data_IF_449484037062
#
_entry.id   IF_449484037062
#
_cell.length_a   1.000
_cell.length_b   1.000
_cell.length_c   1.000
_cell.angle_alpha   90.00
_cell.angle_beta   90.00
_cell.angle_gamma   90.00
#
_symmetry.space_group_name_H-M   'P 1'
#
loop_
_entity.id
_entity.type
_entity.pdbx_description
1 polymer ?
#
# COMPACT_ATOMS: atom_id res chain seq x y z
N UNK A 1 -7.24 -1.15 9.79
CA UNK A 1 -7.75 -1.22 7.93
C UNK A 1 -6.81 -0.04 6.95
N UNK A 2 -6.71 1.41 8.20
CA UNK A 2 -6.19 2.64 7.92
C UNK A 2 -4.91 2.27 8.60
N UNK A 3 -3.87 2.44 8.04
CA UNK A 3 -2.42 2.60 8.21
C UNK A 3 -1.28 3.07 7.71
N UNK A 4 -0.70 3.95 8.31
CA UNK A 4 0.24 4.23 7.22
C UNK A 4 1.28 3.11 6.38
N UNK A 5 1.31 3.58 4.88
CA UNK A 5 2.37 2.56 4.28
C UNK A 5 3.53 3.46 3.28
N UNK A 6 4.55 2.71 3.04
CA UNK A 6 5.62 3.22 2.06
C UNK A 6 5.16 2.64 0.90
N UNK A 7 5.40 3.37 -0.27
CA UNK A 7 5.77 2.59 -1.62
C UNK A 7 4.11 1.37 -1.70
N UNK A 8 4.39 0.86 -2.67
CA UNK A 8 2.93 -0.09 -2.95
C UNK A 8 3.50 -1.40 -2.20
N UNK A 9 1.86 -1.55 -1.79
CA UNK A 9 2.08 -2.35 -0.59
C UNK A 9 2.53 -3.96 -1.12
N UNK A 10 2.16 -4.52 -2.24
CA UNK A 10 2.27 -5.42 -3.23
C UNK A 10 4.16 -5.96 -2.83
N UNK A 11 4.91 -5.05 -3.75
CA UNK A 11 6.10 -5.71 -3.70
C UNK A 11 6.68 -5.34 -2.63
N UNK A 12 6.48 -4.71 -1.50
CA UNK A 12 6.81 -4.89 -0.55
C UNK A 12 6.65 -5.91 0.27
N UNK A 13 4.98 -6.32 0.59
CA UNK A 13 5.08 -7.58 1.09
C UNK A 13 6.19 -8.80 0.43
N UNK A 14 6.27 -8.52 -1.08
CA UNK A 14 7.19 -9.23 -1.42
C UNK A 14 8.53 -9.31 -0.50
N UNK A 15 9.29 -8.13 -0.91
CA UNK A 15 10.30 -7.86 0.05
C UNK A 15 10.15 -8.22 1.93
N UNK A 16 8.87 -8.20 2.46
CA UNK A 16 8.98 -8.57 3.77
C UNK A 16 9.04 -10.21 3.77
N UNK A 17 8.68 -10.47 2.89
CA UNK A 17 8.48 -12.30 2.73
C UNK A 17 9.89 -12.69 2.62
N UNK A 18 10.51 -12.16 1.80
CA UNK A 18 12.18 -12.61 1.48
C UNK A 18 13.11 -11.88 2.56
N UNK A 19 12.80 -10.65 3.40
CA UNK A 19 13.05 -10.44 4.73
C UNK A 19 13.41 -11.76 6.01
N UNK A 20 12.22 -12.11 5.95
CA UNK A 20 11.98 -13.05 6.94
C UNK A 20 12.40 -14.47 6.58
N UNK A 21 12.49 -14.87 5.29
CA UNK A 21 12.94 -15.88 4.59
C UNK A 21 14.78 -15.73 4.82
N UNK A 22 15.01 -14.48 4.84
CA UNK A 22 16.66 -14.20 5.38
C UNK A 22 16.86 -14.15 6.35
N UNK A 23 16.40 -13.85 7.68
CA UNK A 23 16.34 -13.60 9.01
C UNK A 23 16.66 -15.02 9.41
N UNK A 24 15.75 -16.11 8.36
CA UNK A 24 15.72 -17.58 9.12
C UNK A 24 16.71 -18.26 8.61
N UNK A 25 17.03 -18.13 7.51
CA UNK A 25 18.58 -18.87 7.32
C UNK A 25 19.69 -18.10 8.21
N UNK A 26 19.43 -16.78 8.53
CA UNK A 26 20.53 -16.52 9.44
C UNK A 26 21.53 -16.22 8.53
N UNK A 27 21.91 -16.44 7.29
CA UNK A 27 22.95 -15.45 6.46
C UNK A 27 22.45 -15.04 5.12
N UNK A 28 23.35 -14.02 4.08
CA UNK A 28 22.67 -13.53 3.10
C UNK A 28 22.18 -14.41 1.73
N UNK A 29 21.38 -14.43 1.66
CA UNK A 29 21.51 -15.54 0.49
C UNK A 29 21.97 -15.77 -0.60
N UNK A 30 22.93 -16.52 -1.44
CA UNK A 30 23.04 -16.52 -2.68
C UNK A 30 22.42 -17.14 -3.75
N UNK A 31 21.07 -17.60 -3.60
CA UNK A 31 19.77 -18.04 -4.70
C UNK A 31 18.39 -17.53 -3.71
N UNK A 32 17.67 -16.73 -4.50
CA UNK A 32 16.26 -16.60 -3.88
C UNK A 32 15.09 -16.74 -5.34
N UNK A 33 14.52 -17.90 -5.01
CA UNK A 33 13.29 -18.23 -5.69
C UNK A 33 12.13 -17.70 -4.86
N UNK A 34 10.99 -17.10 -5.86
CA UNK A 34 10.01 -16.73 -5.39
C UNK A 34 9.03 -17.31 -6.07
N UNK A 35 7.74 -17.71 -5.36
CA UNK A 35 6.42 -17.97 -6.20
C UNK A 35 5.35 -16.89 -5.93
N UNK A 36 4.62 -16.78 -6.58
CA UNK A 36 3.88 -15.59 -6.33
C UNK A 36 2.26 -15.91 -7.45
N UNK A 37 1.09 -15.79 -6.41
CA UNK A 37 -0.05 -15.38 -7.08
C UNK A 37 -0.39 -14.35 -8.27
N UNK A 38 -0.97 -14.83 -9.62
CA UNK A 38 -1.06 -13.66 -10.26
C UNK A 38 -1.40 -12.47 -10.63
N UNK A 39 -2.01 -12.41 -8.99
CA UNK A 39 -2.13 -10.84 -8.54
C UNK A 39 -1.36 -10.13 -8.03
N UNK A 40 -0.80 -10.68 -7.28
CA UNK A 40 0.67 -10.19 -6.73
C UNK A 40 1.75 -9.76 -7.87
N UNK A 41 1.91 -10.74 -8.78
CA UNK A 41 2.72 -10.55 -9.64
C UNK A 41 2.56 -9.48 -10.87
N UNK A 42 0.85 -9.41 -11.04
CA UNK A 42 0.60 -8.23 -11.98
C UNK A 42 0.86 -6.76 -11.39
N UNK A 43 0.54 -6.68 -10.28
CA UNK A 43 0.27 -5.35 -9.15
C UNK A 43 1.63 -5.18 -8.68
N UNK A 44 2.58 -5.81 -8.71
CA UNK A 44 4.01 -5.25 -8.27
C UNK A 44 5.28 -5.32 -9.51
N UNK A 45 4.64 -5.38 -10.40
CA UNK A 45 5.72 -5.26 -11.78
C UNK A 45 6.29 -4.05 -11.98
N UNK A 46 5.18 -3.14 -12.39
CA UNK A 46 5.20 -1.70 -12.71
C UNK A 46 5.43 -0.67 -11.78
N UNK A 47 5.83 -0.91 -10.52
CA UNK A 47 5.90 0.56 -9.32
C UNK A 47 7.47 0.70 -8.98
N UNK A 48 7.57 1.93 -8.55
CA UNK A 48 8.84 2.30 -8.08
C UNK A 48 8.90 1.57 -6.92
N UNK A 49 9.95 1.45 -6.69
CA UNK A 49 10.29 0.90 -5.17
C UNK A 49 11.07 2.12 -4.15
N UNK A 50 10.49 2.33 -2.97
CA UNK A 50 11.11 2.99 -2.20
C UNK A 50 12.58 3.19 -1.98
N UNK A 51 13.12 4.34 -2.56
CA UNK A 51 14.32 4.65 -2.34
C UNK A 51 15.38 4.51 -2.98
N UNK A 52 14.51 3.79 -4.16
CA UNK A 52 15.76 3.08 -4.80
C UNK A 52 16.22 3.88 -6.64
N UNK A 53 14.92 4.04 -6.64
CA UNK A 53 14.95 4.92 -8.55
C UNK A 53 14.52 3.41 -9.37
N UNK A 54 14.04 2.71 -8.65
CA UNK A 54 14.17 1.41 -9.61
C UNK A 54 12.77 1.06 -9.74
N UNK A 55 12.07 0.20 -10.71
CA UNK A 55 10.72 -0.46 -10.56
C UNK A 55 10.94 -1.58 -10.87
N UNK A 56 10.11 -2.32 -9.79
CA UNK A 56 9.37 -3.90 -9.96
C UNK A 56 10.36 -4.67 -9.08
N UNK A 57 9.80 -6.12 -8.94
CA UNK A 57 9.98 -6.77 -8.20
C UNK A 57 11.23 -7.25 -8.01
N UNK A 58 12.30 -7.28 -8.94
CA UNK A 58 13.55 -7.57 -8.36
C UNK A 58 14.56 -6.72 -7.70
N UNK A 59 14.20 -5.30 -7.46
CA UNK A 59 15.05 -4.77 -6.89
C UNK A 59 14.29 -4.94 -5.69
N UNK A 60 13.26 -4.88 -5.01
CA UNK A 60 12.61 -4.82 -3.87
C UNK A 60 12.87 -6.21 -3.54
N UNK A 61 12.87 -7.49 -3.92
CA UNK A 61 13.24 -8.95 -3.90
C UNK A 61 14.76 -8.70 -2.62
N UNK A 62 15.67 -7.71 -3.93
CA UNK A 62 17.32 -7.50 -3.12
C UNK A 62 17.42 -7.01 -2.31
N UNK A 63 16.76 -5.81 -1.87
CA UNK A 63 16.24 -4.93 -0.97
C UNK A 63 16.12 -5.67 0.29
N UNK A 64 14.94 -6.77 0.53
CA UNK A 64 13.92 -7.46 0.99
C UNK A 64 15.79 -8.41 1.60
N UNK A 65 16.49 -9.10 1.10
CA UNK A 65 17.25 -10.16 1.30
C UNK A 65 18.51 -9.20 1.95
N UNK A 66 19.23 -7.70 1.79
CA UNK A 66 20.02 -7.70 1.85
C UNK A 66 20.22 -6.18 3.69
N UNK A 67 18.42 -5.81 3.66
CA UNK A 67 18.47 -4.82 4.58
C UNK A 67 17.13 -5.36 5.36
N UNK A 68 16.08 -5.91 4.80
CA UNK A 68 14.87 -6.25 5.18
C UNK A 68 15.02 -6.32 6.57
N UNK A 69 14.35 -5.40 7.31
CA UNK A 69 13.64 -6.33 9.07
C UNK A 69 12.03 -6.43 8.87
N UNK A 70 12.19 -8.06 9.04
CA UNK A 70 10.32 -8.67 8.91
C UNK A 70 9.56 -7.88 10.32
N UNK A 71 10.56 -7.44 11.33
CA UNK A 71 9.67 -6.64 12.12
C UNK A 71 9.00 -5.07 12.14
N UNK A 72 9.63 -4.77 10.90
CA UNK A 72 9.10 -3.50 10.33
C UNK A 72 8.07 -3.46 9.58
N UNK A 73 7.48 -4.87 9.29
CA UNK A 73 5.75 -4.75 8.08
C UNK A 73 6.29 -4.30 7.15
N UNK A 74 5.09 -3.05 6.88
CA UNK A 74 4.91 -2.71 5.38
C UNK A 74 6.28 -1.72 5.44
N UNK A 75 7.06 -1.22 6.41
CA UNK A 75 7.87 -0.22 6.17
C UNK A 75 9.50 -1.17 6.45
N UNK A 76 9.30 -2.64 5.61
CA UNK A 76 10.47 -3.35 5.30
C UNK A 76 11.58 -2.40 4.97
N UNK A 77 11.61 -2.14 3.77
CA UNK A 77 12.64 -1.28 3.11
C UNK A 77 12.99 0.33 3.18
N UNK A 78 12.65 0.63 5.23
CA UNK A 78 12.40 2.08 5.59
C UNK A 78 14.45 2.26 5.52
N UNK A 79 15.01 0.97 5.48
CA UNK A 79 16.60 1.75 6.16
C UNK A 79 17.34 1.65 4.32
N UNK A 80 17.26 1.65 3.33
CA UNK A 80 17.20 1.68 1.87
C UNK A 80 18.24 2.94 2.24
N UNK A 81 19.71 2.86 1.32
CA UNK A 81 20.98 3.78 1.27
C UNK A 81 21.05 3.55 -0.36
N UNK A 82 22.12 4.30 -0.36
CA UNK A 82 22.37 4.45 -2.20
C UNK A 82 23.65 3.03 -2.30
N UNK A 83 24.03 2.62 -1.19
CA UNK A 83 25.31 1.38 -1.44
C UNK A 83 24.51 0.17 -1.51
N UNK A 84 23.60 0.54 -0.32
CA UNK A 84 22.60 -1.19 -0.27
C UNK A 84 21.41 -1.33 -2.02
N UNK A 85 21.45 0.11 -2.61
CA UNK A 85 20.66 -0.02 -3.74
C UNK A 85 21.51 -0.45 -5.02
N UNK A 86 23.00 -0.32 -5.14
CA UNK A 86 23.98 -0.35 -5.98
C UNK A 86 24.44 -2.67 -5.29
N UNK A 87 24.48 -2.46 -4.44
CA UNK A 87 24.72 -4.06 -4.44
C UNK A 87 23.34 -4.82 -4.36
N UNK A 88 22.15 -4.32 -3.97
CA UNK A 88 21.30 -5.00 -4.93
C UNK A 88 21.04 -5.01 -6.49
N UNK A 89 21.45 -3.83 -7.24
CA UNK A 89 21.65 -3.71 -9.19
C UNK A 89 22.71 -5.05 -8.33
N UNK A 90 23.90 -5.27 -8.17
CA UNK A 90 24.60 -6.33 -8.25
C UNK A 90 23.89 -7.80 -8.34
N UNK A 91 23.01 -7.53 -7.46
CA UNK A 91 22.41 -9.17 -7.09
C UNK A 91 21.87 -9.78 -8.07
N UNK A 92 20.98 -8.63 -8.64
CA UNK A 92 20.01 -8.92 -9.89
C UNK A 92 20.57 -9.11 -11.11
N UNK A 93 22.50 -8.73 -11.71
CA UNK A 93 22.73 -8.63 -12.68
C UNK A 93 23.65 -10.24 -12.94
N UNK A 94 23.63 -10.87 -11.23
CA UNK A 94 24.35 -12.13 -11.19
C UNK A 94 22.89 -13.14 -10.96
N UNK A 95 21.95 -12.78 -11.55
CA UNK A 95 21.11 -14.02 -11.58
C UNK A 95 20.53 -14.14 -10.68
N UNK A 96 20.95 -13.83 -9.46
CA UNK A 96 20.37 -14.60 -8.22
C UNK A 96 18.84 -14.66 -8.05
N UNK A 97 18.46 -13.59 -8.65
CA UNK A 97 16.56 -13.98 -8.19
C UNK A 97 15.76 -14.36 -9.62
N UNK A 98 14.92 -15.52 -9.05
CA UNK A 98 14.39 -16.33 -9.45
C UNK A 98 12.63 -16.09 -9.46
N UNK A 99 11.86 -15.48 -10.23
CA UNK A 99 10.49 -14.92 -9.86
C UNK A 99 9.85 -15.82 -10.86
N UNK A 100 8.70 -16.17 -10.53
CA UNK A 100 8.07 -17.61 -11.49
C UNK A 100 6.20 -17.67 -10.85
N UNK A 101 5.27 -17.97 -11.25
CA UNK A 101 3.81 -18.13 -11.08
C UNK A 101 3.54 -19.40 -9.90
N UNK A 102 2.74 -19.57 -9.15
CA UNK A 102 2.18 -20.12 -8.68
C UNK A 102 1.01 -20.92 -9.13
N UNK A 103 1.14 -22.31 -9.61
CA UNK A 103 0.70 -22.35 -10.68
C UNK A 103 -0.46 -23.25 -9.73
N UNK A 104 -1.91 -23.49 -9.89
CA UNK A 104 -3.17 -24.31 -9.28
C UNK A 104 -3.42 -23.46 -7.79
N UNK A 105 -3.17 -22.17 -7.65
CA UNK A 105 -4.18 -21.56 -6.45
C UNK A 105 -4.86 -20.67 -6.51
N UNK A 106 -6.05 -20.82 -5.64
CA UNK A 106 -6.96 -20.24 -5.82
C UNK A 106 -6.99 -18.98 -5.06
N UNK A 107 -5.89 -19.22 -4.15
CA UNK A 107 -5.63 -17.71 -3.25
C UNK A 107 -4.94 -16.38 -3.98
N UNK A 108 -5.79 -15.27 -3.98
CA UNK A 108 -5.30 -14.35 -4.47
C UNK A 108 -4.13 -13.43 -4.08
N UNK A 109 -4.18 -13.70 -2.97
CA UNK A 109 -2.76 -12.95 -2.05
C UNK A 109 -2.20 -14.01 -1.24
N UNK A 110 -0.84 -14.52 -2.61
CA UNK A 110 0.28 -15.85 -2.28
C UNK A 110 1.54 -14.94 -2.74
N UNK A 111 2.63 -15.32 -1.62
CA UNK A 111 3.89 -15.12 -1.72
C UNK A 111 4.49 -16.16 -0.80
N UNK A 112 5.23 -17.04 -1.97
CA UNK A 112 6.34 -17.81 -1.09
C UNK A 112 7.57 -17.70 -1.47
N UNK A 113 8.73 -17.43 -0.32
CA UNK A 113 9.85 -17.17 -1.24
C UNK A 113 10.80 -18.24 -0.15
N UNK A 114 11.72 -18.96 -1.00
CA UNK A 114 13.35 -19.65 -0.79
C UNK A 114 14.11 -19.06 -0.94
N UNK A 115 14.90 -18.86 0.24
CA UNK A 115 16.82 -18.60 0.04
C UNK A 115 17.21 -19.63 0.18
N UNK A 116 18.05 -19.51 -0.40
CA UNK A 116 19.39 -20.92 -0.39
C UNK A 116 20.93 -20.40 0.10
N UNK A 117 21.62 -20.54 0.60
CA UNK A 117 22.98 -20.58 0.84
C UNK A 117 23.88 -21.55 0.98
N UNK A 118 24.52 -21.85 0.16
CA UNK A 118 25.78 -23.50 0.64
C UNK A 118 24.55 -24.51 0.59
N UNK A 119 24.57 -25.85 1.41
CA UNK A 119 23.44 -26.36 1.52
C UNK A 119 22.03 -26.13 2.46
N UNK A 120 22.38 -24.46 3.11
CA UNK A 120 21.45 -24.28 4.20
C UNK A 120 20.07 -23.69 2.87
N UNK A 121 18.56 -23.87 3.59
CA UNK A 121 17.39 -23.59 2.64
C UNK A 121 16.30 -23.04 3.94
N UNK A 122 16.12 -22.00 3.60
CA UNK A 122 14.80 -21.60 4.12
C UNK A 122 13.46 -21.11 3.38
N UNK A 123 12.34 -21.27 4.08
CA UNK A 123 10.86 -20.80 3.10
C UNK A 123 10.25 -20.15 4.34
N UNK A 124 9.54 -18.82 3.32
CA UNK A 124 8.65 -17.89 4.07
C UNK A 124 7.80 -18.26 3.01
N UNK A 125 6.33 -17.97 3.46
CA UNK A 125 4.65 -18.19 2.71
C UNK A 125 3.74 -16.73 3.50
N UNK A 126 3.77 -16.24 2.60
CA UNK A 126 2.27 -14.72 3.04
C UNK A 126 1.25 -15.34 2.28
N UNK A 127 0.08 -15.96 2.99
CA UNK A 127 -1.35 -15.36 1.87
C UNK A 127 -2.20 -15.02 2.92
N UNK A 128 -3.14 -14.64 2.47
CA UNK A 128 -4.25 -13.77 3.08
C UNK A 128 -4.39 -12.28 2.83
N UNK A 129 -3.32 -11.84 3.64
CA UNK A 129 -2.67 -10.09 4.21
C UNK A 129 -1.66 -10.46 3.62
N UNK A 130 -1.23 -8.75 2.97
CA UNK A 130 0.13 -8.13 3.01
C UNK A 130 1.44 -8.81 4.18
N UNK A 131 1.01 -8.77 5.41
CA UNK A 131 1.88 -9.26 6.57
C UNK A 131 1.58 -10.77 7.10
N UNK A 132 0.49 -11.67 6.70
CA UNK A 132 -0.06 -12.55 7.74
C UNK A 132 1.38 -13.49 6.95
N UNK A 133 2.16 -13.96 7.32
CA UNK A 133 2.69 -15.37 7.41
C UNK A 133 2.08 -16.24 7.93
N UNK A 134 2.19 -17.22 6.92
CA UNK A 134 1.62 -18.63 6.99
C UNK A 134 2.05 -19.89 7.60
N UNK A 135 3.74 -19.92 6.43
CA UNK A 135 4.68 -20.73 7.08
C UNK A 135 5.93 -20.36 6.71
N UNK A 136 6.92 -20.70 8.25
CA UNK A 136 8.58 -20.49 8.23
C UNK A 136 8.52 -21.98 8.46
N UNK A 137 9.99 -22.15 7.75
CA UNK A 137 10.76 -23.36 7.54
C UNK A 137 12.32 -22.86 7.18
N UNK A 138 13.15 -23.82 8.17
CA UNK A 138 14.54 -23.74 7.75
C UNK A 138 15.09 -25.14 7.89
N UNK A 139 15.53 -25.51 6.58
CA UNK A 139 16.61 -27.33 6.29
C UNK A 139 14.86 -28.15 6.59
N UNK A 140 14.05 -28.36 6.38
CA UNK A 140 13.06 -29.07 6.49
C UNK A 140 12.52 -29.23 8.13
N UNK A 141 12.91 -27.85 8.87
CA UNK A 141 12.38 -27.73 10.49
C UNK A 141 11.25 -26.85 10.14
N UNK A 142 10.11 -27.34 10.39
CA UNK A 142 8.37 -26.19 10.58
C UNK A 142 9.13 -25.78 11.76
N UNK A 143 9.10 -23.90 12.01
CA UNK A 143 9.12 -22.94 12.62
C UNK A 143 8.16 -22.37 12.73
N UNK A 144 7.27 -22.26 12.19
CA UNK A 144 5.84 -21.92 12.29
C UNK A 144 4.68 -22.54 11.00
N UNK A 145 3.71 -22.38 11.62
CA UNK A 145 2.77 -23.21 10.48
C UNK A 145 1.30 -23.00 10.82
N UNK A 146 0.63 -22.03 10.16
CA UNK A 146 -1.00 -21.53 10.72
C UNK A 146 -1.47 -21.97 9.53
N UNK A 147 -3.07 -23.38 9.79
CA UNK A 147 -4.33 -23.55 9.12
C UNK A 147 -4.59 -22.77 8.45
N UNK A 148 -4.49 -22.38 7.17
CA UNK A 148 -4.83 -21.74 6.24
C UNK A 148 -5.88 -22.38 5.56
N UNK A 149 -7.02 -22.86 5.77
CA UNK A 149 -8.19 -22.81 5.05
C UNK A 149 -8.64 -21.59 4.28
N UNK A 150 -8.26 -21.52 2.76
CA UNK A 150 -8.80 -20.89 1.82
C UNK A 150 -10.27 -19.91 1.84
N UNK A 151 -11.36 -21.12 3.08
CA UNK A 151 -12.46 -20.54 3.13
C UNK A 151 -13.20 -20.39 4.69
N UNK A 152 -11.75 -19.93 5.39
CA UNK A 152 -12.01 -19.94 6.96
C UNK A 152 -11.53 -18.56 7.21
N UNK A 153 -11.75 -17.00 6.69
CA UNK A 153 -11.91 -15.89 7.59
C UNK A 153 -12.66 -16.94 8.74
N UNK A 154 -11.92 -17.29 9.70
CA UNK A 154 -12.71 -17.38 11.43
C UNK A 154 -13.45 -15.74 11.52
N UNK A 155 -14.36 -16.42 11.77
CA UNK A 155 -15.09 -14.66 12.49
C UNK A 155 -14.31 -14.70 13.81
N UNK A 156 -13.13 -13.76 13.57
CA UNK A 156 -12.96 -12.50 14.52
C UNK A 156 -14.26 -12.44 14.14
N UNK A 157 -15.58 -11.45 15.34
CA UNK A 157 -16.68 -11.05 15.13
C UNK A 157 -16.47 -9.62 13.87
N UNK A 158 -16.38 -10.18 12.76
CA UNK A 158 -15.83 -8.86 11.99
C UNK A 158 -17.23 -7.98 11.74
N UNK A 159 -17.31 -7.01 12.18
CA UNK A 159 -18.41 -5.95 12.82
C UNK A 159 -19.25 -5.91 11.05
N UNK A 160 -20.30 -6.32 11.13
CA UNK A 160 -21.15 -6.49 9.58
C UNK A 160 -21.23 -5.04 9.35
N UNK A 161 -20.57 -4.24 8.70
CA UNK A 161 -21.17 -2.49 8.19
C UNK A 161 -21.76 -2.44 7.49
N UNK A 162 -22.87 -1.59 7.97
CA UNK A 162 -23.95 -1.29 6.67
C UNK A 162 -23.45 0.19 7.06
N UNK A 163 -23.83 0.66 5.78
CA UNK A 163 -24.70 1.99 5.04
C UNK A 163 -24.76 3.12 6.33
N UNK A 164 -25.94 2.62 7.02
CA UNK A 164 -26.65 3.34 8.23
C UNK A 164 -25.12 3.38 9.53
N UNK A 165 -24.77 2.05 10.09
CA UNK A 165 -23.94 2.19 11.23
C UNK A 165 -22.58 3.15 10.30
N UNK A 166 -22.39 3.05 9.26
CA UNK A 166 -21.15 4.10 8.75
C UNK A 166 -21.50 5.58 9.15
N UNK A 167 -22.61 5.98 8.65
CA UNK A 167 -23.03 7.01 8.49
C UNK A 167 -23.86 7.76 10.23
N UNK A 168 -24.45 6.58 10.86
CA UNK A 168 -24.62 6.92 12.34
C UNK A 168 -23.20 6.75 13.27
N UNK A 169 -22.34 6.14 12.61
CA UNK A 169 -20.81 6.21 13.54
C UNK A 169 -19.92 7.75 13.04
N UNK A 170 -19.88 7.85 12.17
CA UNK A 170 -19.43 8.92 11.49
C UNK A 170 -19.82 10.35 12.11
N UNK A 171 -20.78 10.35 12.12
CA UNK A 171 -22.06 11.71 12.52
C UNK A 171 -22.14 11.76 13.98
N UNK A 172 -21.76 10.91 14.55
CA UNK A 172 -22.32 11.00 16.44
C UNK A 172 -21.72 10.24 17.19
N UNK A 173 -20.37 10.10 16.68
CA UNK A 173 -19.42 9.48 17.69
C UNK A 173 -18.45 10.86 18.20
N UNK A 174 -18.17 11.10 19.70
CA UNK A 174 -17.26 11.90 20.21
C UNK A 174 -15.87 12.20 19.32
N UNK A 175 -15.78 13.63 19.10
CA UNK A 175 -14.43 13.95 18.30
C UNK A 175 -12.99 13.64 18.76
N UNK A 176 -13.15 13.06 20.03
CA UNK A 176 -12.18 12.55 20.50
C UNK A 176 -11.34 11.15 20.29
N UNK A 177 -12.83 10.32 19.99
CA UNK A 177 -12.21 9.02 19.46
C UNK A 177 -12.22 9.00 18.25
N UNK A 178 -12.25 10.14 17.48
CA UNK A 178 -12.32 9.63 15.59
C UNK A 178 -11.21 10.48 15.24
N UNK A 179 -10.47 11.93 16.19
CA UNK A 179 -9.64 12.91 15.66
C UNK A 179 -8.68 11.96 14.85
N UNK A 180 -8.12 11.12 15.52
CA UNK A 180 -6.98 10.10 14.29
C UNK A 180 -7.36 10.47 12.95
N UNK A 181 -8.23 10.05 12.75
CA UNK A 181 -8.99 10.43 11.00
C UNK A 181 -7.31 11.44 10.01
N UNK A 182 -7.34 12.41 10.59
CA UNK A 182 -6.97 13.60 10.54
C UNK A 182 -5.24 13.48 10.13
N UNK A 183 -4.73 11.92 10.66
CA UNK A 183 -3.22 11.75 10.20
C UNK A 183 -3.46 11.26 9.02
N UNK A 184 -4.56 10.81 8.22
CA UNK A 184 -5.02 10.59 6.68
C UNK A 184 -4.51 11.61 6.02
N UNK A 185 -4.96 12.88 6.04
CA UNK A 185 -4.46 14.09 5.87
C UNK A 185 -3.59 14.29 5.96
N UNK A 186 -3.03 14.42 7.05
CA UNK A 186 -1.23 15.05 6.81
C UNK A 186 -0.60 14.15 6.30
N UNK A 187 -0.82 13.13 6.15
CA UNK A 187 0.68 11.96 5.47
C UNK A 187 -0.15 12.32 4.10
N UNK A 188 -1.50 12.37 3.73
CA UNK A 188 -1.59 12.09 2.02
C UNK A 188 -1.38 13.68 1.86
N UNK A 189 -1.61 14.80 1.93
CA UNK A 189 -1.69 16.01 1.69
C UNK A 189 0.07 15.87 1.64
N UNK A 190 1.22 15.93 2.37
CA UNK A 190 2.30 16.01 2.42
C UNK A 190 2.99 15.41 1.38
N UNK A 191 2.10 14.13 1.14
CA UNK A 191 3.05 13.40 -0.70
C UNK A 191 2.62 14.10 -1.45
N UNK A 192 1.49 14.28 -1.57
CA UNK A 192 0.94 15.41 -2.93
C UNK A 192 2.06 16.36 -3.13
N UNK A 193 2.19 17.27 -2.04
CA UNK A 193 2.72 19.03 -1.50
C UNK A 193 4.43 18.23 -2.48
N UNK A 194 5.04 17.08 -1.90
CA UNK A 194 6.11 16.40 -1.99
C UNK A 194 6.41 15.86 -3.84
N UNK A 195 5.26 15.69 -4.69
CA UNK A 195 5.08 15.67 -5.93
C UNK A 195 5.17 16.65 -6.64
N UNK A 196 5.01 18.05 -6.13
CA UNK A 196 5.12 19.46 -6.72
C UNK A 196 6.37 20.00 -6.96
N UNK A 197 7.26 19.67 -5.61
CA UNK A 197 8.62 19.71 -5.17
C UNK A 197 9.61 19.08 -6.90
N UNK A 198 8.95 17.50 -6.59
CA UNK A 198 9.78 16.86 -7.19
C UNK A 198 9.50 16.25 -8.79
N UNK A 199 10.38 15.29 -9.27
CA UNK A 199 9.89 14.64 -10.75
C UNK A 199 9.49 13.80 -10.18
N UNK A 200 8.31 13.23 -10.42
CA UNK A 200 7.97 11.64 -10.01
C UNK A 200 6.34 11.60 -11.12
N UNK A 201 6.83 10.20 -10.87
CA UNK A 201 5.31 9.44 -12.04
C UNK A 201 5.84 10.01 -13.40
N UNK A 202 4.02 10.47 -13.77
CA UNK A 202 4.16 11.39 -14.77
C UNK A 202 3.78 12.56 -15.03
N UNK A 203 4.12 12.98 -13.44
CA UNK A 203 3.99 14.58 -12.97
C UNK A 203 2.40 15.38 -13.23
N UNK A 204 1.61 14.52 -13.18
CA UNK A 204 -0.17 15.26 -13.74
C UNK A 204 0.11 16.29 -12.39
N UNK A 205 -0.11 15.47 -11.43
CA UNK A 205 -0.43 17.08 -9.84
C UNK A 205 0.21 17.97 -10.87
N UNK A 206 1.67 18.16 -11.01
CA UNK A 206 2.29 19.34 -10.88
C UNK A 206 1.38 20.08 -12.47
N UNK A 207 1.31 19.15 -13.31
CA UNK A 207 1.03 19.39 -14.60
C UNK A 207 -0.71 20.27 -14.55
N UNK A 208 -1.29 20.37 -13.78
CA UNK A 208 -2.55 20.60 -13.58
C UNK A 208 -2.44 21.92 -12.96
N UNK A 209 -1.40 22.47 -12.24
CA UNK A 209 -0.90 23.51 -11.67
C UNK A 209 -0.21 24.59 -12.52
N UNK A 210 -0.29 24.18 -14.17
CA UNK A 210 0.05 24.95 -14.81
C UNK A 210 -0.56 25.94 -15.72
N UNK A 211 0.23 26.79 -16.10
CA UNK A 211 -0.56 27.92 -16.41
C UNK A 211 -1.27 27.84 -17.86
N UNK A 212 -1.05 26.87 -18.63
CA UNK A 212 -1.93 26.59 -19.52
C UNK A 212 -3.02 25.53 -18.85
N UNK A 213 -2.82 24.42 -18.42
CA UNK A 213 -3.85 23.71 -17.98
C UNK A 213 -4.96 24.12 -17.06
N UNK A 214 -4.33 25.86 -16.58
CA UNK A 214 -5.35 26.48 -15.43
C UNK A 214 -6.86 27.68 -16.59
N UNK A 215 -5.63 27.65 -18.18
CA UNK A 215 -6.82 28.12 -18.68
C UNK A 215 -7.90 27.19 -19.45
N UNK A 216 -7.72 26.14 -19.63
CA UNK A 216 -8.53 25.04 -19.57
C UNK A 216 -9.12 24.57 -18.96
N UNK A 217 -8.70 24.14 -17.37
CA UNK A 217 -9.51 23.17 -16.56
C UNK A 217 -10.40 24.08 -15.71
N UNK A 218 -9.70 25.87 -15.46
CA UNK A 218 -10.09 26.65 -14.74
C UNK A 218 -8.98 26.22 -13.18
N UNK A 219 -9.12 27.56 -12.35
CA UNK A 219 -8.84 27.79 -10.89
C UNK A 219 -9.48 26.95 -9.92
N UNK A 220 -9.85 25.92 -9.98
CA UNK A 220 -11.35 25.39 -9.35
C UNK A 220 -11.27 24.34 -8.15
N UNK A 221 -12.08 24.38 -7.44
CA UNK A 221 -11.95 22.80 -6.41
C UNK A 221 -11.71 22.03 -7.37
N UNK A 222 -12.61 21.70 -8.11
CA UNK A 222 -12.47 20.76 -8.84
C UNK A 222 -10.77 19.98 -9.45
N UNK A 223 -9.86 21.16 -9.66
CA UNK A 223 -8.46 20.87 -10.54
C UNK A 223 -7.93 21.09 -9.66
N UNK A 224 -8.05 21.44 -8.23
CA UNK A 224 -7.08 21.72 -6.76
C UNK A 224 -7.07 20.21 -6.22
N UNK A 225 -8.92 19.58 -6.21
CA UNK A 225 -8.76 18.18 -6.29
C UNK A 225 -7.97 16.97 -6.87
N UNK A 226 -8.10 17.27 -8.45
CA UNK A 226 -7.08 16.02 -9.51
C UNK A 226 -5.77 16.16 -9.13
N UNK A 227 -5.00 17.67 -9.07
CA UNK A 227 -3.80 18.16 -8.49
C UNK A 227 -3.10 17.12 -7.41
N UNK A 228 -3.94 17.43 -6.46
CA UNK A 228 -3.00 16.96 -4.72
C UNK A 228 -3.61 15.63 -5.47
N UNK A 229 -4.39 14.98 -5.62
CA UNK A 229 -4.27 13.67 -5.44
C UNK A 229 -4.00 12.76 -6.37
N UNK A 230 -3.52 13.38 -8.08
CA UNK A 230 -2.78 12.52 -8.81
C UNK A 230 -1.16 12.71 -8.22
N UNK A 231 -0.92 13.64 -7.36
CA UNK A 231 0.31 14.12 -7.60
C UNK A 231 0.49 13.36 -6.04
N UNK A 232 -0.01 13.20 -5.09
CA UNK A 232 0.60 11.91 -3.81
C UNK A 232 0.19 10.74 -4.90
N UNK A 233 -0.31 9.99 -5.62
CA UNK A 233 -0.33 9.24 -6.14
C UNK A 233 1.57 8.95 -7.37
N UNK A 234 0.81 9.73 -7.87
CA UNK A 234 2.64 9.79 -8.52
C UNK A 234 3.89 9.91 -7.44
N UNK A 235 4.06 10.60 -6.66
CA UNK A 235 5.17 10.72 -5.59
C UNK A 235 4.98 9.25 -5.35
N UNK A 236 3.74 8.28 -4.76
CA UNK A 236 3.73 7.37 -4.24
C UNK A 236 4.14 6.14 -5.16
N UNK A 237 3.74 5.87 -5.92
CA UNK A 237 4.26 4.99 -7.22
C UNK A 237 5.21 5.38 -7.84
N UNK A 238 5.80 6.54 -7.72
CA UNK A 238 7.67 6.30 -8.42
C UNK A 238 8.52 5.89 -7.47
N UNK A 239 8.08 5.62 -5.81
CA UNK A 239 8.35 5.19 -4.79
C UNK A 239 9.21 5.80 -4.01
N UNK A 240 8.62 7.78 -4.23
CA UNK A 240 9.42 8.23 -2.87
C UNK A 240 9.28 7.85 -1.66
N UNK A 241 10.31 7.88 -0.90
CA UNK A 241 10.22 7.77 0.58
C UNK A 241 9.61 8.42 1.70
N UNK A 242 8.08 8.44 1.46
CA UNK A 242 7.20 9.10 1.88
C UNK A 242 6.02 8.33 2.56
N UNK A 243 6.03 8.16 3.77
CA UNK A 243 4.37 7.50 4.32
C UNK A 243 3.12 8.00 3.55
N UNK A 244 1.96 7.49 3.52
CA UNK A 244 0.97 7.70 2.97
C UNK A 244 0.40 7.05 3.63
N UNK A 245 -1.14 7.43 4.37
CA UNK A 245 -2.30 6.50 4.84
C UNK A 245 -3.43 5.64 3.98
N UNK A 246 -2.77 4.45 4.13
CA UNK A 246 -3.50 3.66 3.07
C UNK A 246 -5.19 3.17 3.67
N UNK A 247 -6.05 2.67 2.81
CA UNK A 247 -6.99 1.97 3.25
C UNK A 247 -7.46 0.66 2.91
N UNK A 248 -7.61 -0.38 3.20
CA UNK A 248 -7.72 -1.77 2.90
C UNK A 248 -7.19 -2.08 2.19
N UNK A 249 -5.47 -2.14 2.97
CA UNK A 249 -4.37 -2.29 1.77
C UNK A 249 -3.73 -1.54 0.68
N UNK A 250 -4.65 -0.66 0.52
CA UNK A 250 -4.25 0.07 -0.62
C UNK A 250 -4.14 1.74 -0.42
N UNK A 251 -2.43 1.80 -0.86
CA UNK A 251 -2.52 3.43 -0.73
C UNK A 251 -3.06 4.33 -1.57
N UNK A 252 -3.00 3.90 -2.74
CA UNK A 252 -3.67 5.05 -3.53
C UNK A 252 -5.47 4.98 -3.22
N UNK A 253 -5.73 4.20 -2.24
CA UNK A 253 -7.14 4.28 -2.05
C UNK A 253 -7.48 5.01 -1.18
N UNK A 254 -6.73 5.23 -0.16
CA UNK A 254 -6.46 5.71 1.14
C UNK A 254 -6.13 7.44 0.99
N UNK A 255 -5.00 7.26 -0.43
CA UNK A 255 -4.74 8.81 -0.83
C UNK A 255 -6.46 9.84 -1.74
N UNK A 256 -7.12 8.76 -2.18
CA UNK A 256 -8.29 9.06 -3.13
C UNK A 256 -9.36 8.66 -2.51
N UNK A 257 -9.66 8.38 -0.95
CA UNK A 257 -10.44 8.37 0.33
C UNK A 257 -10.34 9.48 0.83
N UNK A 258 -9.24 9.90 1.24
CA UNK A 258 -8.55 11.30 1.93
C UNK A 258 -8.68 12.99 0.99
N UNK A 259 -7.98 12.90 0.66
CA UNK A 259 -7.39 14.29 -0.77
C UNK A 259 -8.27 14.94 -1.26
N UNK A 260 -9.47 14.20 -1.91
CA UNK A 260 -10.76 15.03 -2.26
C UNK A 260 -11.33 15.28 -1.41
N UNK A 261 -11.74 15.46 -0.55
CA UNK A 261 -12.64 15.78 1.06
C UNK A 261 -11.41 17.07 1.75
N UNK A 262 -10.34 16.57 1.73
CA UNK A 262 -9.65 17.48 2.40
C UNK A 262 -9.93 18.95 1.98
N UNK A 263 -9.01 18.42 0.30
CA UNK A 263 -9.13 19.78 -0.48
C UNK A 263 -10.76 20.91 -0.38
N UNK A 264 -11.64 19.50 -0.65
CA UNK A 264 -12.94 20.88 -0.40
C UNK A 264 -13.22 21.27 0.26
N UNK A 265 -12.93 20.48 1.50
CA UNK A 265 -13.34 21.08 2.88
C UNK A 265 -12.55 22.30 2.97
N UNK A 266 -10.98 21.83 2.69
CA UNK A 266 -9.89 23.65 2.50
C UNK A 266 -10.54 25.07 1.42
N UNK A 267 -11.00 24.24 0.63
CA UNK A 267 -10.92 25.77 -0.19
C UNK A 267 -13.11 25.88 0.00
N UNK A 268 -13.43 25.48 0.95
CA UNK A 268 -14.79 25.98 0.79
C UNK A 268 -15.00 26.71 2.74
N UNK A 269 -13.91 26.85 3.49
CA UNK A 269 -13.77 26.95 4.57
C UNK A 269 -14.44 26.43 5.55
N UNK A 270 -14.67 24.80 5.60
CA UNK A 270 -15.22 24.15 6.55
C UNK A 270 -14.27 23.71 7.81
N UNK A 271 -14.91 24.12 9.11
CA UNK A 271 -14.02 23.19 10.79
C UNK A 271 -13.40 22.63 10.17
N UNK A 272 -12.77 21.39 11.37
CA UNK A 272 -12.07 20.64 11.53
C UNK A 272 -13.39 19.83 12.09
N UNK A 273 -13.94 19.95 12.68
CA UNK A 273 -15.15 18.76 12.83
C UNK A 273 -15.58 18.34 11.58
N UNK A 274 -16.41 19.43 10.73
CA UNK A 274 -16.66 18.80 9.68
C UNK A 274 -15.43 18.04 8.67
N UNK A 275 -14.48 18.40 8.53
CA UNK A 275 -13.36 17.92 7.76
C UNK A 275 -13.43 16.44 8.94
N UNK A 276 -13.13 16.09 9.66
CA UNK A 276 -13.16 15.31 10.85
C UNK A 276 -14.09 13.95 10.57
N UNK A 277 -15.23 14.54 10.55
CA UNK A 277 -16.43 13.35 10.22
C UNK A 277 -16.90 13.56 8.62
N UNK A 278 -16.10 13.74 7.97
CA UNK A 278 -16.45 13.47 6.36
C UNK A 278 -15.30 12.40 6.05
N UNK A 279 -14.25 13.07 6.42
CA UNK A 279 -12.95 11.89 6.35
C UNK A 279 -13.55 10.62 6.88
N UNK A 280 -13.70 9.91 8.01
CA UNK A 280 -14.57 9.41 8.85
C UNK A 280 -15.33 9.04 7.76
N UNK A 281 -16.68 9.61 7.06
CA UNK A 281 -17.24 8.54 6.20
C UNK A 281 -17.11 8.04 5.76
N UNK A 282 -16.24 8.94 4.70
CA UNK A 282 -15.33 8.49 3.73
C UNK A 282 -14.57 7.40 4.10
N UNK A 283 -13.66 7.19 4.14
CA UNK A 283 -12.62 5.83 4.91
C UNK A 283 -13.35 4.26 5.49
N UNK A 284 -14.97 5.31 5.76
CA UNK A 284 -15.45 3.86 6.48
C UNK A 284 -16.44 3.27 5.43
N UNK A 285 -16.93 4.14 4.41
CA UNK A 285 -17.80 4.13 3.19
C UNK A 285 -16.71 2.86 2.08
N UNK A 286 -15.49 3.37 2.31
CA UNK A 286 -14.38 2.29 1.50
C UNK A 286 -14.27 1.12 1.98
N UNK A 287 -14.29 0.83 3.69
CA UNK A 287 -14.16 -0.23 4.25
C UNK A 287 -15.36 -0.73 3.99
N UNK A 288 -16.48 -0.70 4.43
CA UNK A 288 -17.87 -1.35 4.00
C UNK A 288 -17.75 -1.91 2.70
N UNK A 289 -17.33 -1.24 1.61
CA UNK A 289 -17.30 -1.46 0.16
C UNK A 289 -16.60 -2.79 0.01
N UNK A 290 -15.26 -2.71 0.70
CA UNK A 290 -14.20 -3.46 0.82
C UNK A 290 -14.42 -5.06 1.18
N UNK A 291 -15.46 -4.99 2.40
CA UNK A 291 -15.53 -6.17 3.13
C UNK A 291 -16.61 -6.75 2.10
N UNK A 292 -17.43 -7.00 1.00
CA UNK A 292 -18.19 -7.18 -0.37
C UNK A 292 -17.04 -7.52 -0.93
N UNK A 293 -16.17 -6.67 -1.21
CA UNK A 293 -15.44 -7.03 -2.79
C UNK A 293 -13.94 -8.03 -2.36
N UNK A 294 -13.94 -8.02 -0.84
CA UNK A 294 -12.33 -8.44 -0.53
C UNK A 294 -11.51 -7.35 -0.65
N UNK A 295 -10.07 -7.55 0.16
CA UNK A 295 -9.21 -7.27 -0.42
C UNK A 295 -8.53 -6.90 -1.62
N UNK A 296 -8.27 -8.08 -2.39
CA UNK A 296 -8.26 -8.37 -3.78
C UNK A 296 -8.90 -8.18 -4.83
N UNK A 297 -9.75 -6.91 -4.98
CA UNK A 297 -10.80 -7.23 -6.24
C UNK A 297 -10.47 -6.82 -7.85
N UNK A 298 -11.04 -7.69 -8.49
CA UNK A 298 -10.90 -7.43 -9.63
C UNK A 298 -11.49 -5.14 -9.84
N UNK A 299 -12.05 -5.08 -8.93
CA UNK A 299 -12.72 -3.80 -9.25
C UNK A 299 -11.93 -2.78 -8.53
N UNK A 300 -11.42 -1.64 -8.99
CA UNK A 300 -10.17 -0.86 -9.58
C UNK A 300 -10.50 0.26 -7.82
N UNK A 301 -9.65 0.53 -7.10
CA UNK A 301 -9.59 0.74 -6.19
C UNK A 301 -10.10 2.04 -5.82
N UNK A 302 -9.42 2.86 -6.98
CA UNK A 302 -10.29 4.27 -7.45
C UNK A 302 -11.84 4.62 -7.57
N UNK A 303 -12.35 3.34 -7.79
CA UNK A 303 -13.84 3.99 -7.95
C UNK A 303 -14.35 3.60 -6.80
N UNK A 304 -13.91 2.85 -5.33
CA UNK A 304 -14.37 2.23 -4.57
C UNK A 304 -13.79 3.55 -3.49
N UNK A 305 -13.05 3.96 -3.48
CA UNK A 305 -12.23 5.35 -2.88
C UNK A 305 -13.06 6.91 -3.65
N UNK A 306 -13.15 6.76 -4.63
CA UNK A 306 -13.96 7.97 -5.19
C UNK A 306 -15.56 7.97 -4.85
N UNK A 307 -16.42 6.52 -4.17
CA UNK A 307 -17.28 6.53 -3.77
C UNK A 307 -17.21 6.97 -2.22
N UNK A 308 -16.52 6.64 -1.30
CA UNK A 308 -16.39 6.97 -0.34
C UNK A 308 -15.85 8.92 -0.06
N UNK A 309 -14.88 9.34 -0.53
CA UNK A 309 -14.67 10.53 -1.06
C UNK A 309 -16.14 11.36 -1.34
N UNK A 310 -16.98 10.86 -2.41
CA UNK A 310 -18.44 11.31 -2.89
C UNK A 310 -19.25 11.46 -1.64
N UNK A 311 -19.37 10.64 -1.02
CA UNK A 311 -20.00 10.71 0.21
C UNK A 311 -19.58 11.47 1.13
N UNK A 312 -18.41 11.60 1.76
CA UNK A 312 -18.04 12.73 2.05
C UNK A 312 -17.90 14.23 1.81
N UNK A 313 -17.92 14.31 0.74
CA UNK A 313 -18.08 15.77 0.25
C UNK A 313 -19.20 16.15 -0.08
N UNK A 314 -20.27 15.51 -0.30
CA UNK A 314 -21.76 15.22 -0.54
C UNK A 314 -22.14 15.69 1.02
N UNK A 315 -22.06 15.35 1.79
CA UNK A 315 -22.20 15.74 3.09
C UNK A 315 -21.45 16.92 3.85
N UNK A 316 -20.50 17.68 3.59
CA UNK A 316 -20.13 18.78 3.66
C UNK A 316 -20.65 19.88 2.79
N UNK A 317 -20.93 19.67 1.73
CA UNK A 317 -22.50 20.21 0.87
C UNK A 317 -23.42 20.93 1.50
#
# INVERSE_FOLDING_TARGET
EVVPAIGCTEPIAVALCVAKATETLGTKPEKISVLLSANILKNAMGVGIPGTGMIGLPIAIAQGALIGKSEYQLEVLKDSTPDVVEEGKRFIEEKRIHISLKENIEEKLYIEVCCEAGEDKAIAVIAGGHTTFIYIERNGEVQFQKQHTASCEKEEECLELTLRKVYDFALNTPLDEISFILETARLNKAAAERSFEGNYGHGLGKMLRGTYEHKVMGDSVFSHILSYTSGACDARMAGAMIPVMSNSGSGNQGISATLPVLVFAEENDKSEEELIRALMLSHLTVIYIKQSLGRLSALCGCVVAATGSSCGITWLM
#
